data_IF_743627380121
#
_entry.id   IF_743627380121
#
_cell.length_a   1.000
_cell.length_b   1.000
_cell.length_c   1.000
_cell.angle_alpha   90.00
_cell.angle_beta   90.00
_cell.angle_gamma   90.00
#
_symmetry.space_group_name_H-M   'P 1'
#
loop_
_entity.id
_entity.type
_entity.pdbx_description
1 polymer ?
#
# COMPACT_ATOMS: atom_id res chain seq x y z
N UNK A 1 -13.56 1.40 18.51
CA UNK A 1 -11.87 1.89 18.83
C UNK A 1 -11.52 3.58 18.89
N UNK A 2 -10.74 3.99 19.97
CA UNK A 2 -10.73 5.26 19.98
C UNK A 2 -10.61 6.37 18.52
N UNK A 3 -9.91 6.25 17.69
CA UNK A 3 -9.97 6.71 16.72
C UNK A 3 -11.17 7.47 16.34
N UNK A 4 -12.03 6.66 15.59
CA UNK A 4 -13.45 6.78 15.30
C UNK A 4 -14.27 7.51 16.20
N UNK A 5 -14.10 7.30 17.57
CA UNK A 5 -15.19 7.96 18.59
C UNK A 5 -14.87 8.80 19.04
N UNK A 6 -13.33 9.66 19.40
CA UNK A 6 -12.67 10.76 19.11
C UNK A 6 -12.96 11.41 18.33
N UNK A 7 -13.27 11.55 16.57
CA UNK A 7 -13.54 12.05 15.78
C UNK A 7 -15.19 12.31 16.15
N UNK A 8 -16.19 11.63 16.57
CA UNK A 8 -17.45 11.62 16.16
C UNK A 8 -17.71 12.65 17.56
N UNK A 9 -16.92 12.54 18.98
CA UNK A 9 -16.87 13.60 20.07
C UNK A 9 -16.45 14.83 19.49
N UNK A 10 -15.39 15.29 17.91
CA UNK A 10 -15.22 16.12 17.89
C UNK A 10 -16.56 16.97 16.75
N UNK A 11 -17.19 16.19 16.72
CA UNK A 11 -17.87 16.64 15.85
C UNK A 11 -18.27 16.80 14.25
N UNK A 12 -17.19 15.46 13.99
CA UNK A 12 -16.63 15.51 12.11
C UNK A 12 -17.82 15.05 11.79
N UNK A 13 -18.29 15.42 10.66
CA UNK A 13 -19.25 14.84 9.71
C UNK A 13 -19.13 13.85 8.95
N UNK A 14 -17.84 13.83 8.56
CA UNK A 14 -17.32 12.32 7.97
C UNK A 14 -15.87 12.10 8.04
N UNK A 15 -16.04 10.89 8.90
CA UNK A 15 -14.69 10.62 10.02
C UNK A 15 -14.11 9.26 9.11
N UNK A 16 -12.88 8.93 9.13
CA UNK A 16 -11.88 8.13 9.32
C UNK A 16 -11.18 6.99 10.08
N UNK A 17 -10.53 5.93 9.72
CA UNK A 17 -10.31 5.01 10.77
C UNK A 17 -8.92 5.07 10.92
N UNK A 18 -8.22 6.13 10.30
CA UNK A 18 -6.95 6.39 10.49
C UNK A 18 -5.92 5.71 9.77
N UNK A 19 -6.37 4.74 9.26
CA UNK A 19 -5.26 3.75 8.14
C UNK A 19 -5.09 3.05 9.17
N UNK A 20 -5.22 2.87 10.67
CA UNK A 20 -4.77 1.93 11.80
C UNK A 20 -4.64 0.62 11.29
N UNK A 21 -5.42 -0.18 10.71
CA UNK A 21 -5.20 -1.54 10.02
C UNK A 21 -4.53 -1.74 9.22
N UNK A 22 -3.33 -0.65 8.17
CA UNK A 22 -2.30 -0.78 7.38
C UNK A 22 -0.89 -0.66 7.87
N UNK A 23 -1.26 -0.07 9.05
CA UNK A 23 0.12 0.42 9.58
C UNK A 23 1.04 -1.07 10.31
N UNK A 24 2.15 -0.89 9.82
CA UNK A 24 3.29 -1.77 10.15
C UNK A 24 4.39 -1.01 10.66
N UNK A 25 4.58 -1.91 12.24
CA UNK A 25 5.98 -1.74 13.01
C UNK A 25 7.04 -2.25 12.32
N UNK A 26 7.44 -2.95 11.30
CA UNK A 26 8.54 -3.12 10.99
C UNK A 26 8.78 -2.43 9.31
N UNK A 27 7.75 -1.82 9.30
CA UNK A 27 8.31 -0.46 8.03
C UNK A 27 7.63 0.17 8.15
N UNK A 28 7.86 1.41 8.96
CA UNK A 28 7.39 2.77 9.56
C UNK A 28 8.14 3.82 8.06
N UNK A 29 8.88 3.65 7.48
CA UNK A 29 9.79 4.51 6.64
C UNK A 29 8.20 5.09 5.70
N UNK A 30 7.13 4.52 5.34
CA UNK A 30 6.13 5.06 4.83
C UNK A 30 4.50 4.50 5.21
N UNK A 31 4.48 4.20 6.31
CA UNK A 31 3.48 3.77 7.10
C UNK A 31 2.90 2.50 6.25
N UNK A 32 3.46 1.73 5.84
CA UNK A 32 2.93 0.43 5.46
C UNK A 32 1.91 0.64 4.21
N UNK A 33 1.45 2.31 3.74
CA UNK A 33 0.42 2.66 3.12
C UNK A 33 0.84 1.83 1.41
N UNK A 34 1.88 1.70 0.48
CA UNK A 34 1.65 0.92 -0.33
C UNK A 34 1.93 -0.40 -0.05
N UNK A 35 2.44 -0.98 0.61
CA UNK A 35 3.20 -2.44 1.02
C UNK A 35 1.80 -3.30 1.22
N UNK A 36 0.66 -2.74 2.02
CA UNK A 36 -0.52 -3.26 2.09
C UNK A 36 -1.14 -3.48 0.99
N UNK A 37 -1.32 -2.66 0.31
CA UNK A 37 -2.23 -2.96 -1.33
C UNK A 37 -1.50 -3.95 -1.69
N UNK A 38 0.10 -3.85 -2.14
CA UNK A 38 0.86 -4.28 -3.17
C UNK A 38 1.58 -5.81 -2.22
N UNK A 39 1.66 -6.15 -1.13
CA UNK A 39 1.83 -7.42 -0.79
C UNK A 39 0.72 -8.48 -1.84
N UNK A 40 -0.60 -8.24 -1.07
CA UNK A 40 -1.45 -9.12 -1.63
C UNK A 40 -1.83 -9.52 -2.87
N UNK A 41 -1.30 -8.56 -3.50
CA UNK A 41 -1.14 -8.35 -5.39
C UNK A 41 -0.77 -9.91 -5.76
N UNK A 42 -1.18 -10.73 -6.51
CA UNK A 42 -0.93 -11.26 -7.30
C UNK A 42 0.13 -10.97 -8.67
N UNK A 43 1.36 -11.60 -8.97
CA UNK A 43 2.01 -11.24 -9.48
C UNK A 43 3.21 -10.09 -9.14
N UNK A 44 3.21 -9.82 -8.28
CA UNK A 44 3.65 -8.72 -7.40
C UNK A 44 4.75 -9.58 -6.40
N UNK A 45 6.41 -9.60 -6.98
CA UNK A 45 7.18 -9.97 -5.48
C UNK A 45 7.74 -8.69 -4.42
N UNK A 46 7.31 -9.37 -3.26
CA UNK A 46 7.75 -8.24 -2.34
C UNK A 46 9.06 -8.65 -1.45
N UNK A 47 9.55 -10.12 -1.47
CA UNK A 47 10.82 -10.41 -1.23
C UNK A 47 11.93 -10.05 -2.34
N UNK A 48 13.08 -9.45 -2.14
CA UNK A 48 13.84 -9.03 -3.15
C UNK A 48 15.26 -9.89 -2.69
N UNK A 49 15.83 -9.82 -3.77
CA UNK A 49 17.60 -10.57 -3.65
C UNK A 49 18.29 -9.01 -3.49
N UNK A 50 19.54 -9.70 -2.74
CA UNK A 50 20.40 -8.43 -2.59
C UNK A 50 20.82 -7.79 -3.88
N UNK A 51 20.77 -7.67 -4.75
CA UNK A 51 21.10 -7.76 -6.00
C UNK A 51 20.08 -6.85 -6.57
N UNK A 52 19.15 -7.09 -6.46
CA UNK A 52 17.64 -6.04 -6.63
C UNK A 52 17.32 -4.61 -6.07
N UNK A 53 17.85 -5.49 -4.43
CA UNK A 53 18.25 -4.09 -3.40
C UNK A 53 18.80 -2.91 -3.81
N UNK A 54 20.38 -3.64 -4.45
CA UNK A 54 21.31 -2.68 -4.66
C UNK A 54 20.97 -1.80 -5.92
N UNK A 55 20.21 -2.89 -6.88
CA UNK A 55 20.05 -1.89 -8.18
C UNK A 55 18.95 -1.04 -7.80
N UNK A 56 18.30 -1.11 -7.02
CA UNK A 56 17.40 -0.03 -6.25
C UNK A 56 17.45 1.29 -6.04
N UNK A 57 18.37 0.88 -4.83
CA UNK A 57 19.62 2.41 -4.23
C UNK A 57 19.69 2.55 -5.14
N UNK A 58 20.36 2.55 -6.29
CA UNK A 58 20.75 3.59 -7.45
C UNK A 58 20.09 4.45 -8.26
N UNK A 59 18.98 4.03 -7.64
CA UNK A 59 18.21 4.72 -8.43
C UNK A 59 17.64 6.28 -7.91
N UNK A 60 17.81 7.04 -8.72
CA UNK A 60 17.65 8.64 -7.73
C UNK A 60 16.44 9.18 -7.41
N UNK A 61 15.35 8.56 -7.76
CA UNK A 61 14.03 8.82 -7.24
C UNK A 61 13.66 8.26 -6.06
N UNK A 62 14.18 7.31 -5.79
CA UNK A 62 13.89 6.42 -4.20
C UNK A 62 14.74 7.04 -3.03
N UNK A 63 15.24 7.94 -2.92
CA UNK A 63 16.03 8.27 -1.71
C UNK A 63 15.41 8.27 -0.40
N UNK A 64 13.89 8.45 -0.46
CA UNK A 64 13.08 8.62 0.54
C UNK A 64 12.75 7.12 0.97
N UNK A 65 13.11 5.98 0.15
CA UNK A 65 13.12 4.74 0.83
C UNK A 65 13.64 3.86 0.55
N UNK A 66 14.22 2.66 1.75
CA UNK A 66 15.37 1.44 1.36
C UNK A 66 15.16 0.22 0.40
N UNK A 67 14.55 0.18 0.11
CA UNK A 67 13.45 -0.94 -0.33
C UNK A 67 12.26 -0.13 -1.44
N UNK A 68 12.16 -0.86 -2.86
CA UNK A 68 11.04 -0.48 -3.56
C UNK A 68 9.83 -1.50 -2.28
N UNK A 69 8.55 -0.81 -2.72
CA UNK A 69 7.33 -1.38 -2.71
C UNK A 69 6.84 -2.68 -3.08
N UNK A 70 7.41 -3.27 -4.15
CA UNK A 70 7.42 -4.75 -4.96
C UNK A 70 7.99 -4.48 -6.13
N UNK A 71 8.35 -5.87 -6.75
CA UNK A 71 8.68 -5.96 -7.68
C UNK A 71 7.59 -6.31 -8.79
N UNK A 72 6.81 -6.04 -10.25
CA UNK A 72 6.28 -6.75 -11.10
C UNK A 72 7.47 -8.19 -11.31
N UNK A 73 7.19 -9.14 -11.30
CA UNK A 73 8.24 -10.43 -12.19
C UNK A 73 7.10 -11.24 -12.88
N UNK A 74 5.87 -10.72 -13.21
CA UNK A 74 4.80 -11.85 -14.09
C UNK A 74 3.32 -10.62 -14.30
N UNK A 75 2.86 -11.14 -15.58
CA UNK A 75 1.79 -10.61 -15.68
C UNK A 75 0.76 -10.89 -14.22
N UNK A 76 -0.45 -9.97 -14.23
CA UNK A 76 -1.29 -9.95 -12.89
C UNK A 76 -2.16 -10.99 -13.26
N UNK A 77 -1.98 -12.52 -12.41
CA UNK A 77 -2.17 -13.27 -13.05
C UNK A 77 -3.73 -13.48 -11.78
N UNK A 78 -4.10 -12.45 -11.51
CA UNK A 78 -5.66 -12.50 -10.68
C UNK A 78 -5.49 -11.73 -9.80
N UNK A 79 -6.53 -11.26 -9.00
CA UNK A 79 -7.12 -10.20 -7.80
C UNK A 79 -5.58 -10.68 -6.70
N UNK A 80 -5.17 -11.90 -6.98
CA UNK A 80 -4.46 -11.94 -5.32
C UNK A 80 -5.52 -12.39 -4.43
N UNK A 81 -4.76 -11.71 -2.86
CA UNK A 81 -5.59 -11.77 -1.74
C UNK A 81 -6.12 -10.55 -0.96
N UNK A 82 -5.95 -9.38 -2.05
CA UNK A 82 -6.13 -7.85 -1.43
C UNK A 82 -7.91 -7.93 -1.41
N UNK A 83 -8.45 -7.67 -0.55
CA UNK A 83 -10.04 -7.93 -0.15
C UNK A 83 -10.07 -6.54 0.61
N UNK A 84 -10.50 -5.28 -0.23
CA UNK A 84 -10.89 -4.03 0.20
C UNK A 84 -12.26 -4.01 1.03
N UNK A 85 -13.14 -4.77 0.32
CA UNK A 85 -14.63 -4.79 0.74
C UNK A 85 -14.81 -5.62 2.65
N UNK A 86 -13.98 -6.74 2.26
CA UNK A 86 -14.03 -6.93 3.95
C UNK A 86 -13.13 -6.07 4.81
N UNK A 87 -12.34 -5.41 4.43
CA UNK A 87 -11.70 -4.51 5.17
C UNK A 87 -12.26 -3.25 5.59
N UNK A 88 -13.14 -2.69 4.48
CA UNK A 88 -14.11 -1.82 5.23
C UNK A 88 -15.35 -2.15 5.72
N UNK A 89 -15.78 -3.56 5.53
CA UNK A 89 -16.58 -3.64 6.20
C UNK A 89 -15.97 -4.30 8.01
N UNK A 90 -14.85 -4.74 8.13
CA UNK A 90 -14.64 -4.71 9.78
C UNK A 90 -14.73 -3.18 10.25
N UNK A 91 -14.53 -2.23 9.69
CA UNK A 91 -14.31 -0.79 10.19
C UNK A 91 -15.58 -0.06 10.18
N UNK A 92 -16.53 -0.36 9.16
CA UNK A 92 -17.80 0.13 8.95
C UNK A 92 -18.74 0.43 9.88
N UNK A 93 -18.75 -0.97 10.98
CA UNK A 93 -20.07 -1.15 11.66
C UNK A 93 -19.51 -0.64 13.25
N UNK A 94 -17.90 0.27 13.25
CA UNK A 94 -17.81 0.60 14.48
C UNK A 94 -18.02 1.98 14.53
N UNK A 95 -18.29 2.66 13.49
CA UNK A 95 -18.84 4.37 13.13
C UNK A 95 -20.38 4.18 13.41
N UNK A 96 -21.08 5.39 13.63
CA UNK A 96 -22.20 6.06 13.66
C UNK A 96 -22.49 7.15 12.47
N UNK A 97 -21.27 8.10 12.28
CA UNK A 97 -20.85 9.09 11.27
C UNK A 97 -20.61 8.26 9.92
N UNK A 98 -21.05 8.96 9.02
CA UNK A 98 -20.17 8.19 7.45
C UNK A 98 -18.68 8.12 7.56
N UNK A 99 -18.42 7.16 7.13
CA UNK A 99 -17.19 6.70 7.01
C UNK A 99 -16.27 6.15 5.65
N UNK A 100 -15.59 7.51 5.65
CA UNK A 100 -14.27 7.45 4.61
C UNK A 100 -13.18 6.52 4.37
N UNK A 101 -13.32 5.59 3.33
CA UNK A 101 -12.64 4.78 2.82
C UNK A 101 -11.13 5.09 2.04
N UNK A 102 -10.33 4.96 2.80
CA UNK A 102 -8.80 5.03 2.18
C UNK A 102 -8.72 4.29 0.98
N UNK A 103 -8.33 4.52 -0.03
CA UNK A 103 -7.35 3.65 -1.12
C UNK A 103 -6.37 3.95 -1.96
N UNK A 104 -5.34 3.87 -2.18
CA UNK A 104 -4.06 4.01 -2.91
C UNK A 104 -4.36 4.04 -4.61
N UNK A 105 -4.36 5.09 -5.46
CA UNK A 105 -4.42 5.10 -6.77
C UNK A 105 -3.76 3.97 -7.42
N UNK A 106 -4.08 3.46 -8.78
CA UNK A 106 -3.50 2.37 -9.21
C UNK A 106 -2.43 2.88 -10.03
N UNK A 107 -2.37 4.22 -10.53
CA UNK A 107 -0.91 4.71 -10.76
C UNK A 107 0.06 4.73 -9.87
N UNK A 108 -0.49 5.45 -8.43
CA UNK A 108 0.75 5.36 -7.33
C UNK A 108 1.39 4.42 -7.08
N UNK A 109 0.84 2.68 -6.84
CA UNK A 109 1.04 1.59 -6.94
C UNK A 109 1.96 1.42 -8.07
N UNK A 110 1.74 1.91 -9.16
CA UNK A 110 2.54 1.38 -10.25
C UNK A 110 3.82 2.31 -10.69
N UNK A 111 3.72 3.41 -10.12
CA UNK A 111 4.68 4.34 -9.55
C UNK A 111 5.56 3.99 -8.64
N UNK A 112 4.89 3.58 -7.71
CA UNK A 112 5.51 2.60 -6.46
C UNK A 112 6.73 0.95 -6.47
N UNK A 113 5.94 0.56 -7.68
CA UNK A 113 6.81 -0.50 -7.74
C UNK A 113 7.47 -0.25 -8.72
N UNK A 114 8.58 -1.16 -8.61
CA UNK A 114 9.49 -1.23 -9.85
C UNK A 114 9.09 -2.36 -10.50
N UNK A 115 9.53 -1.83 -11.88
CA UNK A 115 9.22 -3.47 -13.14
C UNK A 115 10.42 -4.06 -12.27
N UNK A 116 10.05 -5.44 -12.44
CA UNK A 116 11.60 -5.97 -12.50
C UNK A 116 12.09 -5.76 -14.23
N UNK A 117 13.44 -5.21 -14.05
CA UNK A 117 13.78 -4.86 -15.23
C UNK A 117 14.77 -5.81 -16.09
N UNK A 118 13.74 -6.47 -16.74
CA UNK A 118 13.76 -7.40 -18.44
C UNK A 118 14.03 -6.13 -18.95
N UNK A 119 15.12 -6.40 -19.49
CA UNK A 119 16.30 -5.38 -20.66
C UNK A 119 15.46 -4.40 -21.46
N UNK A 120 14.52 -4.25 -21.54
CA UNK A 120 13.20 -3.22 -22.18
C UNK A 120 12.93 -2.12 -21.33
N UNK A 121 13.47 -1.23 -20.84
CA UNK A 121 13.22 -0.13 -20.13
C UNK A 121 13.28 1.06 -21.43
N UNK A 122 12.40 0.82 -22.32
CA UNK A 122 11.69 1.52 -23.40
C UNK A 122 9.61 1.53 -22.92
N UNK A 123 9.41 1.14 -22.19
CA UNK A 123 7.95 1.28 -22.33
C UNK A 123 8.10 2.02 -20.98
N UNK A 124 7.73 3.49 -21.35
CA UNK A 124 6.80 4.83 -20.35
C UNK A 124 7.92 5.39 -20.02
#
# INVERSE_FOLDING_TARGET
MLVLKAQELAGLDVISDGELGRFDVNHPETNGMIDHFVGPLEGVATELTGEELSRFRSLPDFRFRSKPAGLFGAPFGGRGRLDLIDEYRQVRDLAAAPLKFTVTSPYMLARRCSMGITEDSNLW
#
